data_IF_736378006229
#
_entry.id   IF_736378006229
#
_cell.length_a   1.000
_cell.length_b   1.000
_cell.length_c   1.000
_cell.angle_alpha   90.00
_cell.angle_beta   90.00
_cell.angle_gamma   90.00
#
_symmetry.space_group_name_H-M   'P 1'
#
loop_
_entity.id
_entity.type
_entity.pdbx_description
1 polymer ?
#
# COMPACT_ATOMS: atom_id res chain seq x y z
N UNK A 1 -18.00 -29.85 68.91
CA UNK A 1 -17.07 -29.90 67.51
C UNK A 1 -16.86 -27.72 68.00
N UNK A 2 -15.72 -27.44 68.34
CA UNK A 2 -15.38 -26.29 67.99
C UNK A 2 -15.90 -25.12 68.66
N UNK A 3 -15.33 -24.10 69.52
CA UNK A 3 -13.85 -23.81 69.70
C UNK A 3 -14.17 -22.35 71.02
N UNK A 4 -13.12 -21.68 71.27
CA UNK A 4 -12.66 -20.90 71.72
C UNK A 4 -13.99 -19.50 72.16
N UNK A 5 -14.18 -19.69 73.63
CA UNK A 5 -14.08 -18.16 74.10
C UNK A 5 -13.50 -18.24 75.22
N UNK A 6 -12.82 -17.00 76.05
CA UNK A 6 -12.67 -16.47 77.05
C UNK A 6 -11.40 -16.87 77.68
N UNK A 7 -10.40 -15.78 78.11
CA UNK A 7 -9.65 -15.31 79.14
C UNK A 7 -8.34 -15.83 79.74
N UNK A 8 -7.37 -15.42 78.93
CA UNK A 8 -6.32 -14.72 79.64
C UNK A 8 -5.61 -13.20 79.07
N UNK A 9 -5.80 -12.19 80.42
CA UNK A 9 -4.48 -11.80 80.29
C UNK A 9 -3.71 -10.44 79.30
N UNK A 10 -4.49 -9.32 79.30
CA UNK A 10 -4.35 -8.05 79.06
C UNK A 10 -3.16 -7.74 80.32
N UNK A 11 -2.06 -7.54 79.81
CA UNK A 11 -1.02 -6.90 80.39
C UNK A 11 -0.16 -6.41 79.92
N UNK A 12 0.28 -4.41 79.30
CA UNK A 12 0.62 -3.88 79.55
C UNK A 12 1.55 -4.80 78.32
N UNK A 13 2.38 -3.86 77.19
CA UNK A 13 3.29 -2.73 76.70
C UNK A 13 3.06 -2.20 75.73
N UNK A 14 3.14 -0.81 76.75
CA UNK A 14 3.37 0.37 76.21
C UNK A 14 4.77 -0.07 74.76
N UNK A 15 4.25 0.81 73.85
CA UNK A 15 5.23 0.90 72.65
C UNK A 15 5.51 2.81 72.68
N UNK A 16 6.31 3.77 73.26
CA UNK A 16 6.49 4.50 73.07
C UNK A 16 7.15 5.06 72.14
N UNK A 17 6.49 6.21 71.72
CA UNK A 17 6.79 7.17 70.70
C UNK A 17 8.01 8.43 70.42
N UNK A 18 9.14 7.79 70.16
CA UNK A 18 9.89 8.85 70.48
C UNK A 18 11.58 8.55 70.01
N UNK A 19 11.77 7.52 69.27
CA UNK A 19 13.17 7.51 68.83
C UNK A 19 12.91 8.01 67.10
N UNK A 20 12.68 7.29 66.19
CA UNK A 20 12.09 7.43 64.65
C UNK A 20 11.89 9.30 64.45
N UNK A 21 11.65 9.56 65.56
CA UNK A 21 11.41 11.13 65.00
C UNK A 21 13.13 11.81 64.95
N UNK A 22 13.90 11.50 65.73
CA UNK A 22 14.80 12.11 66.21
C UNK A 22 15.81 11.62 65.05
N UNK A 23 16.33 10.36 64.59
CA UNK A 23 16.73 9.48 63.64
C UNK A 23 16.70 10.66 62.23
N UNK A 24 15.22 10.68 62.36
CA UNK A 24 14.44 11.06 60.72
C UNK A 24 14.50 12.86 61.10
N UNK A 25 14.79 13.55 61.57
CA UNK A 25 15.51 14.93 62.13
C UNK A 25 16.90 14.90 61.90
N UNK A 26 17.41 14.26 62.16
CA UNK A 26 18.86 14.45 61.96
C UNK A 26 19.52 13.85 59.89
N UNK A 27 18.53 13.34 59.39
CA UNK A 27 18.63 12.85 58.22
C UNK A 27 18.10 14.21 57.33
N UNK A 28 16.98 14.93 57.65
CA UNK A 28 16.30 15.68 57.27
C UNK A 28 17.58 17.08 57.19
N UNK A 29 18.26 16.88 58.57
CA UNK A 29 19.01 18.25 58.52
C UNK A 29 20.44 18.01 57.18
N UNK A 30 20.52 17.05 57.60
CA UNK A 30 22.24 16.57 56.60
C UNK A 30 21.59 16.89 55.23
N UNK A 31 20.05 16.84 54.89
CA UNK A 31 19.46 17.16 53.56
C UNK A 31 19.41 18.45 53.37
N UNK A 32 18.99 18.99 54.20
CA UNK A 32 18.92 20.35 54.25
C UNK A 32 20.17 21.37 53.93
N UNK A 33 21.39 20.67 54.74
CA UNK A 33 23.01 20.90 54.45
C UNK A 33 23.07 20.97 52.92
N UNK A 34 23.23 19.36 52.49
CA UNK A 34 23.30 19.24 51.25
C UNK A 34 22.24 20.49 49.99
N UNK A 35 21.58 20.97 50.46
CA UNK A 35 20.69 21.72 49.66
C UNK A 35 21.40 23.11 49.63
N UNK A 36 21.90 23.76 51.35
CA UNK A 36 22.57 24.91 51.39
C UNK A 36 23.82 25.24 50.34
N UNK A 37 24.32 23.74 50.92
CA UNK A 37 25.82 23.62 49.58
C UNK A 37 25.57 23.95 47.96
N UNK A 38 24.38 23.22 47.53
CA UNK A 38 23.76 23.55 46.12
C UNK A 38 23.86 24.69 45.87
N UNK A 39 23.15 25.66 46.50
CA UNK A 39 23.01 26.74 46.56
C UNK A 39 24.00 27.56 46.33
N UNK A 40 24.68 27.36 47.58
CA UNK A 40 26.17 28.09 47.75
C UNK A 40 26.84 28.02 46.15
N UNK A 41 27.09 26.81 45.97
CA UNK A 41 27.41 26.31 44.41
C UNK A 41 27.12 27.53 43.04
N UNK A 42 25.63 27.40 43.37
CA UNK A 42 24.92 28.24 42.44
C UNK A 42 24.98 29.51 42.67
N UNK A 43 25.63 30.29 43.42
CA UNK A 43 25.44 31.59 44.16
C UNK A 43 24.16 32.03 44.38
N UNK A 44 23.32 31.20 44.95
CA UNK A 44 21.94 31.63 45.15
C UNK A 44 21.55 32.20 46.88
N UNK A 45 21.55 32.97 46.72
CA UNK A 45 20.72 33.83 48.16
C UNK A 45 19.32 33.27 48.55
N UNK A 46 19.29 32.55 49.93
CA UNK A 46 18.12 31.89 50.27
C UNK A 46 17.40 33.00 51.34
N UNK A 47 16.11 33.55 50.51
CA UNK A 47 15.42 34.56 51.41
C UNK A 47 14.55 33.73 52.40
N UNK A 48 13.65 32.43 52.14
CA UNK A 48 13.50 32.18 53.36
C UNK A 48 13.26 30.66 52.85
N UNK A 49 13.64 29.57 54.41
CA UNK A 49 14.27 28.28 53.87
C UNK A 49 12.57 27.87 54.72
N UNK A 50 12.12 26.79 54.15
CA UNK A 50 10.90 26.17 54.15
C UNK A 50 11.01 24.70 54.17
N UNK A 51 11.80 24.21 54.50
CA UNK A 51 12.41 22.47 54.82
C UNK A 51 12.17 21.80 53.34
N UNK A 52 11.90 20.64 52.97
CA UNK A 52 12.65 19.38 52.36
C UNK A 52 11.51 19.51 51.10
N UNK A 53 10.42 19.77 51.68
CA UNK A 53 9.14 19.68 50.57
C UNK A 53 8.74 21.15 50.48
N UNK A 54 8.55 22.17 51.20
CA UNK A 54 8.06 23.43 51.26
C UNK A 54 9.16 24.22 49.87
N UNK A 55 8.13 25.32 49.05
CA UNK A 55 9.10 26.04 48.79
C UNK A 55 9.79 26.59 49.26
N UNK A 56 11.35 27.30 48.78
CA UNK A 56 11.91 27.85 49.36
C UNK A 56 12.21 29.10 48.52
N UNK A 57 11.87 30.24 48.58
CA UNK A 57 12.28 31.55 47.73
C UNK A 57 14.18 31.57 47.75
N UNK A 58 14.29 31.75 46.51
CA UNK A 58 15.90 32.34 46.59
C UNK A 58 16.08 32.80 44.90
N UNK A 59 16.53 33.84 45.34
CA UNK A 59 17.80 34.66 44.77
C UNK A 59 19.32 34.73 43.64
N UNK A 60 19.25 34.49 42.28
CA UNK A 60 20.39 33.74 41.98
C UNK A 60 21.06 35.49 42.09
N UNK A 61 22.25 34.97 41.99
CA UNK A 61 23.79 36.36 41.33
C UNK A 61 22.98 37.13 40.76
N UNK A 62 22.26 37.25 39.65
CA UNK A 62 21.86 37.99 38.69
C UNK A 62 20.77 38.63 39.33
N UNK A 63 19.99 38.91 40.55
CA UNK A 63 19.38 39.40 40.79
C UNK A 63 17.75 38.38 41.02
N UNK A 64 17.51 37.58 40.02
CA UNK A 64 16.27 36.61 39.60
C UNK A 64 15.81 35.79 41.10
N UNK A 65 14.27 36.44 41.52
CA UNK A 65 13.89 35.85 42.55
C UNK A 65 13.14 34.57 41.83
N UNK A 66 13.06 33.31 42.21
CA UNK A 66 12.29 32.18 41.98
C UNK A 66 12.48 31.37 43.28
N UNK A 67 11.07 30.23 43.24
CA UNK A 67 10.97 29.36 44.35
C UNK A 67 11.71 27.97 43.85
N UNK A 68 12.27 27.17 44.95
CA UNK A 68 12.15 25.99 44.77
C UNK A 68 12.51 25.09 45.89
N UNK A 69 11.89 23.89 46.00
CA UNK A 69 12.01 22.84 46.48
C UNK A 69 13.02 22.16 46.84
N UNK A 70 13.64 21.68 48.36
CA UNK A 70 14.82 21.40 48.31
C UNK A 70 15.27 19.69 47.75
N UNK A 71 13.95 19.26 48.05
CA UNK A 71 13.39 17.86 47.49
C UNK A 71 13.66 18.07 46.15
N UNK A 72 13.75 18.57 45.36
CA UNK A 72 13.67 19.06 43.54
C UNK A 72 15.09 18.74 43.29
N UNK A 73 15.84 19.66 44.28
CA UNK A 73 16.89 19.75 44.16
C UNK A 73 18.19 18.61 44.22
N UNK A 74 17.51 17.72 45.36
CA UNK A 74 18.35 16.71 46.01
C UNK A 74 17.78 15.62 45.07
N UNK A 75 16.41 15.33 44.48
CA UNK A 75 16.35 14.10 44.45
C UNK A 75 16.21 13.58 42.57
N UNK A 76 16.75 14.72 41.71
CA UNK A 76 17.44 15.00 40.18
C UNK A 76 18.76 13.52 40.28
N UNK A 77 18.68 12.65 39.40
CA UNK A 77 19.44 11.35 39.26
C UNK A 77 21.15 12.20 39.10
N UNK A 78 21.59 13.47 39.24
CA UNK A 78 22.35 14.40 39.39
C UNK A 78 22.44 14.91 40.36
N UNK A 79 22.58 14.95 41.54
CA UNK A 79 22.71 15.48 43.03
C UNK A 79 23.84 16.61 43.14
N UNK A 80 24.79 16.20 41.67
CA UNK A 80 25.91 16.67 42.10
C UNK A 80 26.33 17.22 40.08
N UNK A 81 25.44 16.96 39.36
CA UNK A 81 25.90 16.62 37.97
C UNK A 81 25.05 17.56 37.19
N UNK A 82 25.55 18.45 36.95
CA UNK A 82 26.33 19.88 36.00
C UNK A 82 26.97 20.27 36.60
N UNK A 83 28.00 20.75 35.28
CA UNK A 83 29.28 21.64 35.40
C UNK A 83 29.02 22.82 35.70
N UNK A 84 29.96 23.55 36.42
CA UNK A 84 29.57 24.79 36.87
C UNK A 84 29.31 25.49 36.66
N UNK A 85 28.95 25.90 35.12
CA UNK A 85 28.61 26.76 34.21
C UNK A 85 27.51 26.94 33.68
N UNK A 86 26.46 25.89 33.84
CA UNK A 86 25.20 26.29 34.15
C UNK A 86 24.08 26.62 35.00
N UNK A 87 23.61 27.92 34.38
CA UNK A 87 22.73 28.03 35.64
C UNK A 87 21.32 27.45 35.62
N UNK A 88 20.90 27.18 37.07
CA UNK A 88 19.29 26.68 37.36
C UNK A 88 18.59 27.54 36.89
N UNK A 89 18.34 29.14 37.36
CA UNK A 89 17.39 30.09 37.25
C UNK A 89 17.00 29.99 35.20
N UNK A 90 15.67 29.96 35.37
CA UNK A 90 15.00 29.98 34.02
C UNK A 90 15.52 31.65 33.29
N UNK A 91 15.78 32.35 34.16
CA UNK A 91 16.27 33.86 33.30
C UNK A 91 17.37 33.45 33.00
N UNK A 92 18.79 33.21 33.61
CA UNK A 92 19.82 33.35 33.58
C UNK A 92 20.24 32.11 32.05
N UNK A 93 19.39 31.08 32.07
CA UNK A 93 19.61 29.85 31.26
C UNK A 93 18.93 30.40 29.75
N UNK A 94 18.24 31.08 29.54
CA UNK A 94 17.42 31.57 28.36
C UNK A 94 17.93 32.77 28.09
N UNK A 95 18.42 33.40 28.62
CA UNK A 95 19.63 34.64 28.29
C UNK A 95 20.97 34.44 27.78
N UNK A 96 21.89 32.92 28.32
CA UNK A 96 22.51 32.81 27.21
C UNK A 96 22.07 32.01 26.09
N UNK A 97 21.11 31.23 26.04
CA UNK A 97 20.89 30.79 24.72
C UNK A 97 19.93 31.85 23.75
N UNK A 98 19.43 32.99 24.56
CA UNK A 98 18.92 34.11 23.37
C UNK A 98 20.26 34.63 22.62
N UNK A 99 20.77 34.87 23.65
CA UNK A 99 22.28 35.95 22.93
C UNK A 99 23.06 34.58 21.93
N UNK A 100 22.74 33.59 21.45
CA UNK A 100 23.86 32.23 21.08
C UNK A 100 22.67 32.47 19.75
N UNK A 101 21.13 32.42 20.34
CA UNK A 101 20.18 32.49 18.97
C UNK A 101 20.10 33.50 18.61
N UNK A 102 20.58 34.94 18.99
CA UNK A 102 20.56 36.14 18.36
C UNK A 102 22.15 36.00 17.46
N UNK A 103 23.15 35.49 18.09
CA UNK A 103 24.32 35.11 16.85
C UNK A 103 23.86 34.60 15.41
N UNK A 104 22.89 33.60 15.87
CA UNK A 104 23.11 32.39 14.77
C UNK A 104 22.15 33.30 13.60
N UNK A 105 20.84 34.08 14.21
CA UNK A 105 20.07 34.94 13.38
C UNK A 105 20.74 36.06 12.87
N UNK A 106 22.02 36.58 13.17
CA UNK A 106 23.00 37.92 12.66
C UNK A 106 23.70 37.30 11.63
N UNK A 107 24.07 35.98 11.87
CA UNK A 107 24.75 35.37 10.65
C UNK A 107 23.70 34.77 9.48
N UNK A 108 22.99 34.16 9.90
CA UNK A 108 22.01 33.92 8.80
C UNK A 108 21.45 35.11 7.75
N UNK A 109 20.67 36.01 8.64
CA UNK A 109 21.07 37.25 8.20
C UNK A 109 21.99 37.77 7.09
N UNK A 110 23.13 37.90 7.52
CA UNK A 110 23.75 38.32 6.74
C UNK A 110 24.24 37.69 5.36
N UNK A 111 23.90 36.16 5.25
CA UNK A 111 24.45 35.17 4.83
C UNK A 111 23.17 35.29 3.30
N UNK A 112 22.27 36.01 3.89
CA UNK A 112 20.55 35.85 3.25
C UNK A 112 20.64 37.56 2.43
N UNK A 113 21.94 38.34 3.10
CA UNK A 113 21.17 39.41 3.05
C UNK A 113 20.31 40.54 3.37
N UNK A 114 19.47 40.26 4.71
CA UNK A 114 18.62 40.46 5.25
C UNK A 114 18.68 41.41 6.55
N UNK A 115 18.19 42.84 6.25
CA UNK A 115 17.96 43.71 6.93
C UNK A 115 17.11 43.62 7.99
N UNK A 116 18.10 43.90 9.13
CA UNK A 116 17.41 43.38 10.57
C UNK A 116 17.25 44.90 11.47
N UNK A 117 16.04 44.63 11.83
CA UNK A 117 15.74 45.62 12.85
C UNK A 117 15.14 45.85 14.04
N UNK A 118 15.57 45.62 15.71
CA UNK A 118 15.37 45.47 16.79
C UNK A 118 13.85 46.32 17.02
N UNK A 119 13.12 45.71 17.46
CA UNK A 119 11.66 45.98 17.90
C UNK A 119 11.78 46.48 19.45
N UNK A 120 10.69 47.24 19.93
CA UNK A 120 10.52 47.21 21.04
C UNK A 120 9.56 46.21 21.26
N UNK A 121 8.94 45.05 20.94
CA UNK A 121 8.36 43.87 20.95
C UNK A 121 8.80 43.04 21.56
N UNK A 122 8.56 42.31 22.86
CA UNK A 122 8.69 41.19 23.58
C UNK A 122 8.43 39.63 23.21
N UNK A 123 8.92 38.49 22.64
CA UNK A 123 7.91 37.59 22.32
C UNK A 123 6.26 37.18 23.23
N UNK A 124 5.72 36.67 23.33
CA UNK A 124 4.52 36.31 24.09
C UNK A 124 5.27 34.89 24.91
N UNK A 125 6.24 34.83 24.87
CA UNK A 125 6.60 32.96 25.56
C UNK A 125 7.21 33.44 27.33
N UNK A 126 7.44 35.38 27.23
CA UNK A 126 7.93 35.43 28.19
C UNK A 126 9.29 35.11 28.50
N UNK A 127 9.80 34.45 28.06
CA UNK A 127 11.47 34.11 27.80
C UNK A 127 12.72 35.05 27.51
N UNK A 128 11.87 36.61 26.75
CA UNK A 128 12.59 37.61 26.68
C UNK A 128 13.27 37.53 25.27
N UNK A 129 12.86 37.24 24.08
CA UNK A 129 13.02 37.06 22.95
C UNK A 129 12.80 38.71 22.40
N UNK A 130 14.23 38.94 21.97
CA UNK A 130 13.86 40.27 20.99
C UNK A 130 13.00 39.83 19.60
N UNK A 131 11.87 40.76 19.15
CA UNK A 131 11.50 40.62 18.06
C UNK A 131 12.06 41.74 16.76
N UNK A 132 12.70 41.08 15.89
CA UNK A 132 13.68 41.92 14.53
C UNK A 132 12.19 41.97 13.61
N UNK A 133 12.17 43.10 13.20
CA UNK A 133 11.72 43.57 12.16
C UNK A 133 12.90 43.15 10.82
N UNK A 134 11.86 42.06 10.02
CA UNK A 134 13.06 41.80 8.65
C UNK A 134 12.69 42.21 7.60
N UNK A 135 13.55 42.47 6.41
CA UNK A 135 13.44 42.90 5.07
C UNK A 135 14.47 42.09 4.33
N UNK A 136 14.04 41.44 3.57
CA UNK A 136 14.99 40.66 2.70
C UNK A 136 15.03 41.13 1.34
N UNK A 137 16.14 40.88 0.77
CA UNK A 137 17.09 41.20 -0.92
C UNK A 137 15.54 40.87 -1.57
N UNK A 138 14.56 40.11 -1.83
CA UNK A 138 13.37 40.38 -2.91
C UNK A 138 12.29 41.15 -2.48
N UNK A 139 12.58 41.98 -0.96
CA UNK A 139 11.79 43.04 -0.61
C UNK A 139 10.64 42.59 0.64
N UNK A 140 10.45 41.11 1.28
CA UNK A 140 9.35 40.69 1.76
C UNK A 140 9.99 41.45 3.34
N UNK A 141 8.65 41.70 3.87
CA UNK A 141 8.73 42.01 4.72
C UNK A 141 8.18 40.94 6.33
N UNK A 142 8.80 40.68 7.30
CA UNK A 142 8.85 39.85 8.65
C UNK A 142 8.88 40.40 9.65
N UNK A 143 8.90 39.55 10.38
CA UNK A 143 8.40 39.25 11.70
C UNK A 143 9.70 38.11 12.14
N UNK A 144 10.85 38.15 12.98
CA UNK A 144 11.58 37.21 13.11
C UNK A 144 12.28 37.44 14.53
N UNK A 145 12.74 36.10 15.75
CA UNK A 145 13.32 36.25 16.75
C UNK A 145 14.30 35.61 16.27
N UNK A 146 15.27 35.22 17.42
CA UNK A 146 16.45 34.25 17.62
C UNK A 146 16.38 33.15 17.52
N UNK A 147 14.98 32.43 18.00
CA UNK A 147 14.53 31.61 18.12
C UNK A 147 14.36 30.78 16.67
N UNK A 148 13.70 31.35 15.54
CA UNK A 148 13.03 31.25 14.01
C UNK A 148 14.25 30.84 13.05
N UNK A 149 15.65 31.37 13.25
CA UNK A 149 16.83 31.00 12.94
C UNK A 149 17.16 29.74 13.21
N UNK A 150 16.66 29.07 13.93
CA UNK A 150 16.99 27.77 14.13
C UNK A 150 15.74 26.95 13.99
N UNK A 151 16.46 25.21 13.62
CA UNK A 151 15.47 24.22 13.56
C UNK A 151 15.08 23.67 14.82
N UNK A 152 14.46 22.65 14.26
CA UNK A 152 13.82 21.59 15.85
C UNK A 152 15.03 21.32 16.31
N UNK A 153 16.24 20.80 15.53
CA UNK A 153 17.38 19.86 15.93
C UNK A 153 18.57 21.19 16.10
N UNK A 154 18.01 22.15 16.73
CA UNK A 154 18.86 23.38 17.09
C UNK A 154 19.88 23.71 15.60
N UNK A 155 20.12 23.53 14.87
CA UNK A 155 20.69 23.52 13.49
C UNK A 155 20.28 25.15 12.58
N UNK A 156 21.30 25.48 12.43
CA UNK A 156 20.88 27.31 11.43
C UNK A 156 19.85 26.94 10.59
N UNK A 157 18.63 28.25 10.19
CA UNK A 157 17.80 27.48 9.24
C UNK A 157 18.53 27.84 7.58
N UNK A 158 18.46 27.32 6.51
CA UNK A 158 18.49 27.71 5.39
C UNK A 158 18.29 28.94 4.71
N UNK A 159 16.92 29.40 5.18
CA UNK A 159 16.08 30.26 4.52
C UNK A 159 15.14 30.95 5.56
N UNK A 160 15.86 32.17 6.57
CA UNK A 160 14.82 32.66 7.08
C UNK A 160 13.51 33.73 6.76
N UNK A 161 13.80 33.98 5.34
CA UNK A 161 12.42 34.54 4.76
C UNK A 161 11.42 33.59 4.56
N UNK A 162 10.44 33.77 5.41
CA UNK A 162 9.04 32.68 5.21
C UNK A 162 8.72 32.58 3.83
N UNK A 163 8.30 33.50 3.02
CA UNK A 163 7.73 34.19 1.67
C UNK A 163 8.75 32.89 1.12
N UNK A 164 10.14 33.74 0.88
CA UNK A 164 11.77 32.85 -0.06
C UNK A 164 11.75 31.48 -0.15
N UNK A 165 11.31 31.07 1.79
CA UNK A 165 11.19 29.80 2.03
C UNK A 165 10.55 28.64 0.78
N UNK A 166 9.02 29.06 1.10
CA UNK A 166 7.96 29.06 0.49
C UNK A 166 8.06 28.88 -1.04
N UNK A 167 8.68 29.86 -1.41
CA UNK A 167 8.64 30.31 -2.96
C UNK A 167 10.18 28.88 -3.27
N UNK A 168 10.99 28.53 -2.55
CA UNK A 168 12.21 27.50 -2.61
C UNK A 168 11.24 25.82 -3.12
N UNK A 169 10.62 25.73 -1.80
CA UNK A 169 9.50 24.75 -1.85
C UNK A 169 8.90 24.67 -2.98
N UNK A 170 7.99 25.49 -3.39
CA UNK A 170 7.19 25.13 -4.84
C UNK A 170 8.14 25.14 -5.67
N UNK A 171 8.95 25.86 -6.15
CA UNK A 171 10.37 25.36 -7.33
C UNK A 171 10.73 23.79 -7.07
N UNK A 172 11.00 23.76 -5.98
CA UNK A 172 11.24 22.75 -5.60
C UNK A 172 10.61 21.40 -6.13
N UNK A 173 9.43 21.56 -5.87
CA UNK A 173 7.49 20.55 -6.17
C UNK A 173 7.92 20.53 -7.85
N UNK A 174 7.79 22.00 -8.39
CA UNK A 174 7.83 22.16 -9.59
C UNK A 174 8.46 21.70 -10.45
N UNK A 175 10.04 21.42 -10.42
CA UNK A 175 10.68 20.43 -10.60
C UNK A 175 10.65 19.26 -10.82
N UNK A 176 10.21 18.78 -9.70
CA UNK A 176 9.89 16.94 -9.59
C UNK A 176 8.95 17.45 -10.21
N UNK A 177 7.71 17.78 -10.93
CA UNK A 177 6.81 17.63 -11.79
C UNK A 177 7.14 17.57 -13.04
N UNK A 178 8.17 18.43 -13.31
CA UNK A 178 8.58 18.73 -14.78
C UNK A 178 9.48 17.08 -14.73
N UNK A 179 10.39 17.17 -13.80
CA UNK A 179 10.85 15.21 -14.08
C UNK A 179 10.46 13.95 -14.67
N UNK A 180 8.77 13.86 -13.66
CA UNK A 180 7.91 12.60 -13.51
C UNK A 180 6.85 13.47 -15.04
N UNK A 181 6.80 14.70 -15.57
CA UNK A 181 6.41 14.75 -16.74
C UNK A 181 6.96 13.92 -17.73
N UNK A 182 8.91 14.68 -18.12
CA UNK A 182 9.68 14.17 -19.04
C UNK A 182 10.18 12.73 -18.84
N UNK A 183 10.01 11.92 -17.50
CA UNK A 183 10.09 10.67 -17.80
C UNK A 183 8.90 9.97 -18.06
N UNK A 184 7.72 10.06 -17.53
CA UNK A 184 6.35 9.07 -17.85
C UNK A 184 5.92 9.39 -19.53
N UNK A 185 6.46 10.39 -20.29
CA UNK A 185 5.90 11.49 -21.11
C UNK A 185 4.49 12.17 -21.39
N UNK A 186 4.42 12.19 -20.27
CA UNK A 186 3.03 12.95 -19.84
C UNK A 186 3.12 14.99 -19.74
N UNK A 187 1.67 15.34 -19.91
CA UNK A 187 2.00 16.47 -20.76
C UNK A 187 0.81 17.23 -19.40
N UNK A 188 1.62 18.38 -19.37
CA UNK A 188 0.96 20.01 -18.40
C UNK A 188 -0.18 20.10 -19.03
N UNK A 189 -1.21 20.27 -18.36
CA UNK A 189 -2.30 20.85 -19.17
C UNK A 189 -2.69 22.11 -18.41
N UNK A 190 -2.25 22.72 -16.78
CA UNK A 190 -2.76 23.90 -16.51
C UNK A 190 -1.45 24.13 -15.48
N UNK A 191 -0.93 24.89 -15.09
CA UNK A 191 -0.41 25.26 -14.03
C UNK A 191 -0.56 26.37 -13.13
N UNK A 192 -1.38 26.07 -11.67
CA UNK A 192 -1.41 26.98 -10.84
C UNK A 192 -0.15 27.73 -10.12
N UNK A 193 -0.68 28.25 -9.14
CA UNK A 193 0.43 29.04 -8.17
C UNK A 193 1.17 27.82 -7.47
N UNK A 194 0.42 26.77 -7.14
CA UNK A 194 0.64 26.28 -5.77
C UNK A 194 0.35 24.48 -5.89
N UNK A 195 -0.08 24.56 -7.55
CA UNK A 195 -0.52 22.90 -7.98
C UNK A 195 -0.23 22.89 -9.60
N UNK A 196 -0.60 22.08 -9.87
CA UNK A 196 -0.39 21.40 -11.56
C UNK A 196 -1.81 20.31 -11.79
N UNK A 197 -1.74 20.41 -12.93
CA UNK A 197 -2.94 19.52 -13.57
C UNK A 197 -1.92 19.25 -14.50
N UNK A 198 -1.73 17.88 -14.71
CA UNK A 198 -1.22 16.63 -15.49
C UNK A 198 -2.09 15.51 -16.07
N UNK A 199 -2.00 15.37 -17.40
CA UNK A 199 -2.22 14.21 -18.17
C UNK A 199 -1.23 13.20 -18.42
N UNK A 200 -1.47 12.19 -18.34
CA UNK A 200 -0.76 10.97 -18.79
C UNK A 200 -0.81 10.20 -19.34
N UNK A 201 0.24 10.17 -20.49
CA UNK A 201 0.32 9.54 -22.01
C UNK A 201 -1.00 8.78 -21.93
N UNK A 202 -2.12 7.62 -21.48
CA UNK A 202 -3.35 7.00 -21.78
C UNK A 202 -4.26 8.45 -21.29
N UNK A 203 -3.90 9.51 -21.24
CA UNK A 203 -4.81 10.36 -21.45
C UNK A 203 -6.16 10.64 -19.65
N UNK A 204 -5.37 9.93 -18.68
CA UNK A 204 -5.43 10.46 -17.47
C UNK A 204 -5.92 11.70 -16.68
N UNK A 205 -6.15 12.37 -16.13
CA UNK A 205 -5.90 13.82 -15.15
C UNK A 205 -5.46 13.21 -13.63
N UNK A 206 -4.47 14.12 -13.52
CA UNK A 206 -4.41 14.35 -12.44
C UNK A 206 -3.74 15.54 -11.46
N UNK A 207 -4.46 15.69 -10.86
CA UNK A 207 -3.34 17.19 -9.66
C UNK A 207 -2.38 17.21 -8.72
N UNK A 208 -1.19 17.89 -8.94
CA UNK A 208 -0.35 17.80 -8.17
C UNK A 208 -0.30 18.92 -7.53
N UNK A 209 -0.06 18.79 -5.89
CA UNK A 209 -0.20 20.39 -5.00
C UNK A 209 1.20 20.31 -4.53
N UNK A 210 2.32 21.75 -4.95
CA UNK A 210 3.65 21.57 -4.21
C UNK A 210 3.45 22.16 -2.97
N UNK A 211 2.72 22.86 -2.24
CA UNK A 211 2.58 23.59 -1.28
C UNK A 211 2.79 22.58 0.41
N UNK A 212 2.21 21.38 0.23
CA UNK A 212 2.40 20.36 1.06
C UNK A 212 3.85 19.97 1.15
N UNK A 213 4.60 19.47 2.37
CA UNK A 213 5.07 18.10 2.47
C UNK A 213 4.82 16.84 1.85
N UNK A 214 3.29 16.49 1.70
CA UNK A 214 2.91 15.08 1.12
C UNK A 214 2.68 15.44 -0.27
N UNK A 215 2.11 16.24 -0.88
CA UNK A 215 1.86 17.02 -2.17
C UNK A 215 3.40 16.56 -2.62
N UNK A 216 4.89 17.15 -2.29
CA UNK A 216 5.64 16.96 -2.96
C UNK A 216 6.13 15.73 -3.07
N UNK A 217 6.02 14.82 -2.07
CA UNK A 217 6.40 13.58 -2.18
C UNK A 217 5.34 12.75 -3.27
N UNK A 218 4.01 13.15 -3.04
CA UNK A 218 2.99 12.52 -4.08
C UNK A 218 3.69 12.21 -5.32
N UNK A 219 4.51 13.34 -5.76
CA UNK A 219 5.19 13.47 -7.17
C UNK A 219 5.82 12.05 -7.45
N UNK A 220 5.59 11.68 -8.15
CA UNK A 220 6.29 10.04 -8.54
C UNK A 220 5.70 9.37 -9.84
N UNK A 221 6.73 8.87 -10.62
CA UNK A 221 6.39 8.31 -12.08
C UNK A 221 5.19 7.13 -12.21
N UNK A 222 4.46 6.80 -10.74
CA UNK A 222 3.44 5.87 -11.06
C UNK A 222 1.97 6.58 -10.72
N UNK A 223 2.22 8.34 -10.26
CA UNK A 223 1.08 9.25 -10.15
C UNK A 223 -0.46 8.60 -10.32
N UNK A 224 -0.36 7.99 -11.88
CA UNK A 224 -1.61 7.79 -12.08
C UNK A 224 -2.35 6.42 -12.00
N UNK A 225 -3.17 6.55 -10.97
CA UNK A 225 -3.71 5.30 -10.46
C UNK A 225 -4.73 4.08 -11.45
N UNK A 226 -5.07 4.56 -12.08
CA UNK A 226 -5.66 3.73 -13.32
C UNK A 226 -4.06 3.32 -13.87
N UNK A 227 -3.88 3.48 -14.67
CA UNK A 227 -2.47 3.03 -15.41
C UNK A 227 -1.51 2.17 -14.41
N UNK A 228 -1.52 2.54 -12.94
CA UNK A 228 -1.01 1.81 -12.04
C UNK A 228 -1.82 0.65 -11.70
N UNK A 229 -3.37 0.34 -11.75
CA UNK A 229 -3.55 -0.55 -11.53
C UNK A 229 -3.31 -1.56 -12.87
N UNK A 230 -3.35 -1.13 -14.11
CA UNK A 230 -2.97 -2.01 -15.24
C UNK A 230 -1.71 -2.41 -15.22
N UNK A 231 -0.57 -1.97 -14.59
CA UNK A 231 0.79 -2.53 -14.48
C UNK A 231 0.77 -3.53 -13.55
N UNK A 232 0.10 -3.30 -12.35
CA UNK A 232 -0.09 -4.21 -11.25
C UNK A 232 -0.72 -5.94 -11.56
N UNK A 233 -1.90 -5.53 -12.78
CA UNK A 233 -2.29 -6.33 -13.07
C UNK A 233 -1.35 -7.45 -14.28
N UNK A 234 -0.44 -7.04 -15.09
CA UNK A 234 0.23 -7.34 -16.15
C UNK A 234 1.57 -7.76 -14.93
N UNK A 235 1.28 -7.45 -14.01
CA UNK A 235 2.86 -8.23 -13.69
C UNK A 235 2.79 -9.26 -12.57
N UNK A 236 0.88 -9.46 -12.04
CA UNK A 236 0.17 -10.27 -11.22
C UNK A 236 0.30 -11.55 -12.69
N UNK A 237 0.12 -10.95 -13.80
CA UNK A 237 -0.62 -11.83 -14.97
C UNK A 237 1.12 -12.77 -15.17
N UNK A 238 1.72 -12.15 -15.28
CA UNK A 238 3.14 -12.41 -15.68
C UNK A 238 3.88 -13.35 -14.41
N UNK A 239 3.65 -12.90 -13.29
CA UNK A 239 4.28 -14.23 -12.12
C UNK A 239 3.11 -15.08 -12.10
N UNK A 240 1.94 -15.28 -12.24
CA UNK A 240 0.87 -16.65 -12.56
C UNK A 240 1.40 -17.81 -13.41
N UNK A 241 1.60 -16.80 -14.58
CA UNK A 241 2.14 -17.54 -16.01
C UNK A 241 3.17 -18.63 -15.65
N UNK A 242 3.90 -18.06 -15.10
CA UNK A 242 5.10 -19.41 -14.81
C UNK A 242 4.57 -20.54 -14.22
N UNK A 243 3.70 -20.52 -13.34
CA UNK A 243 3.07 -21.43 -12.42
C UNK A 243 1.88 -22.11 -13.01
N UNK A 244 1.58 -21.75 -14.59
CA UNK A 244 0.49 -22.39 -15.05
C UNK A 244 -0.65 -21.87 -14.95
N UNK A 245 -0.98 -20.66 -14.21
CA UNK A 245 -2.14 -20.16 -13.86
C UNK A 245 -2.41 -18.99 -14.82
N UNK A 246 -3.98 -19.07 -15.39
CA UNK A 246 -4.67 -17.69 -16.13
C UNK A 246 -5.49 -16.96 -15.00
N UNK A 247 -4.81 -15.51 -15.00
CA UNK A 247 -5.94 -15.07 -14.35
C UNK A 247 -7.33 -14.57 -15.30
N UNK A 248 -8.36 -14.38 -15.07
CA UNK A 248 -9.61 -14.36 -15.76
C UNK A 248 -10.13 -13.02 -15.56
N UNK A 249 -9.75 -12.37 -14.39
CA UNK A 249 -10.16 -10.80 -14.45
C UNK A 249 -9.05 -9.66 -15.42
N UNK A 250 -10.36 -8.84 -16.05
CA UNK A 250 -9.48 -7.77 -17.19
C UNK A 250 -8.98 -6.76 -16.60
N UNK A 251 -8.65 -6.25 -15.07
CA UNK A 251 -8.52 -5.51 -14.24
C UNK A 251 -7.78 -5.73 -13.02
N UNK A 252 -6.80 -5.00 -12.81
CA UNK A 252 -6.54 -4.93 -10.95
C UNK A 252 -7.79 -4.82 -10.00
N UNK A 253 -8.18 -5.63 -8.99
CA UNK A 253 -9.07 -5.60 -7.92
C UNK A 253 -8.32 -5.02 -7.23
N UNK A 254 -7.48 -5.53 -6.20
CA UNK A 254 -6.50 -5.08 -4.84
C UNK A 254 -5.93 -6.07 -4.70
N UNK A 255 -4.73 -6.07 -3.96
CA UNK A 255 -4.28 -6.90 -3.56
C UNK A 255 -3.95 -7.76 -2.34
N UNK A 256 -5.16 -7.55 -1.96
CA UNK A 256 -5.98 -8.18 -0.44
C UNK A 256 -6.94 -8.95 -1.05
N UNK A 257 -7.74 -8.75 -1.89
CA UNK A 257 -8.87 -9.42 -2.51
C UNK A 257 -8.26 -10.95 -3.78
N UNK A 258 -9.22 -12.00 -3.62
CA UNK A 258 -9.08 -13.03 -4.68
C UNK A 258 -9.67 -12.76 -5.76
N UNK A 259 -8.60 -12.42 -6.80
CA UNK A 259 -8.65 -12.34 -8.29
C UNK A 259 -9.31 -13.95 -8.77
N UNK A 260 -10.07 -14.03 -9.63
CA UNK A 260 -10.65 -14.97 -10.24
C UNK A 260 -9.13 -15.74 -11.21
N UNK A 261 -8.92 -16.95 -10.89
CA UNK A 261 -7.83 -17.66 -11.88
C UNK A 261 -8.25 -18.83 -11.89
N UNK A 262 -7.81 -19.71 -12.83
CA UNK A 262 -7.37 -21.41 -13.38
C UNK A 262 -6.10 -21.56 -13.37
N UNK A 263 -6.28 -22.69 -12.76
CA UNK A 263 -4.81 -23.30 -13.52
C UNK A 263 -4.46 -24.51 -14.64
N UNK A 264 -3.28 -24.97 -14.83
CA UNK A 264 -3.32 -25.61 -16.40
C UNK A 264 -4.13 -26.87 -16.00
N UNK A 265 -4.57 -27.47 -14.48
CA UNK A 265 -5.48 -28.80 -14.39
C UNK A 265 -6.97 -28.39 -14.60
N UNK A 266 -7.03 -26.76 -14.93
CA UNK A 266 -8.36 -26.69 -15.19
C UNK A 266 -9.22 -26.56 -13.80
N UNK A 267 -8.78 -26.38 -12.75
CA UNK A 267 -9.15 -25.82 -11.18
C UNK A 267 -8.88 -24.49 -11.23
N UNK A 268 -10.78 -23.83 -11.00
CA UNK A 268 -10.69 -22.36 -10.98
C UNK A 268 -10.72 -22.04 -9.24
N UNK A 269 -9.75 -21.09 -9.05
CA UNK A 269 -9.95 -20.42 -7.80
C UNK A 269 -9.80 -19.20 -7.05
N UNK A 270 -9.88 -18.65 -5.99
CA UNK A 270 -9.40 -17.06 -5.78
C UNK A 270 -8.04 -16.91 -5.40
N UNK A 271 -7.50 -16.58 -6.24
CA UNK A 271 -5.99 -15.97 -6.42
C UNK A 271 -5.88 -14.57 -5.86
N UNK A 272 -4.97 -14.64 -4.17
CA UNK A 272 -4.89 -12.91 -3.56
C UNK A 272 -3.65 -13.01 -3.74
N UNK A 273 -3.38 -12.11 -4.31
CA UNK A 273 -1.65 -11.35 -4.82
C UNK A 273 -0.59 -11.45 -3.82
N UNK A 274 -1.04 -11.16 -2.13
CA UNK A 274 -0.30 -10.79 -0.94
C UNK A 274 -0.07 -12.41 -0.41
N UNK A 275 -0.78 -13.02 -0.99
CA UNK A 275 -0.98 -14.84 -0.32
C UNK A 275 -0.62 -15.50 -0.90
N UNK A 276 -0.32 -15.41 -1.97
CA UNK A 276 0.82 -16.56 -2.91
C UNK A 276 2.38 -16.99 -2.89
N UNK A 277 1.69 -17.92 -1.98
CA UNK A 277 3.15 -18.55 -1.75
C UNK A 277 3.29 -19.84 -2.46
N UNK A 278 2.00 -20.62 -3.07
CA UNK A 278 1.53 -22.10 -3.59
C UNK A 278 0.97 -21.93 -4.62
N UNK A 279 0.97 -23.09 -5.54
CA UNK A 279 0.02 -22.27 -6.69
C UNK A 279 -1.30 -23.20 -6.82
N UNK A 280 -2.15 -23.44 -7.42
CA UNK A 280 -3.33 -23.99 -6.94
C UNK A 280 -3.62 -24.85 -5.43
N UNK A 281 -4.64 -24.39 -4.85
CA UNK A 281 -4.97 -25.50 -3.64
C UNK A 281 -5.10 -26.87 -3.77
N UNK A 282 -5.81 -26.73 -4.93
CA UNK A 282 -6.20 -28.05 -5.16
C UNK A 282 -5.61 -29.14 -6.14
N UNK A 283 -4.89 -28.75 -7.24
CA UNK A 283 -3.72 -29.83 -7.35
C UNK A 283 -2.55 -30.17 -6.16
N UNK A 284 -2.12 -31.42 -6.10
CA UNK A 284 -0.42 -31.58 -5.32
C UNK A 284 0.48 -30.51 -5.13
N UNK A 285 1.33 -30.93 -4.25
CA UNK A 285 2.57 -29.86 -4.32
C UNK A 285 3.41 -30.44 -5.33
N UNK A 286 4.03 -30.09 -6.35
CA UNK A 286 5.06 -29.98 -7.22
C UNK A 286 4.49 -30.27 -8.47
N UNK A 287 3.03 -30.65 -8.56
CA UNK A 287 2.34 -30.66 -10.12
C UNK A 287 2.48 -29.32 -10.69
N UNK A 288 2.80 -27.82 -10.00
CA UNK A 288 3.20 -26.71 -10.57
C UNK A 288 4.16 -26.18 -11.64
N UNK A 289 4.18 -25.35 -12.20
CA UNK A 289 5.67 -25.54 -12.85
C UNK A 289 6.44 -26.31 -13.83
N UNK A 290 5.80 -26.86 -14.68
CA UNK A 290 6.28 -28.12 -15.86
C UNK A 290 5.55 -27.40 -16.91
N UNK A 291 6.45 -27.09 -18.23
CA UNK A 291 5.72 -27.15 -19.54
C UNK A 291 5.73 -28.62 -20.08
N UNK A 292 3.75 -28.55 -19.43
CA UNK A 292 3.15 -29.45 -19.71
C UNK A 292 2.66 -28.64 -21.25
N UNK A 293 2.32 -29.74 -22.49
CA UNK A 293 2.02 -28.61 -23.66
C UNK A 293 -0.22 -28.57 -22.84
N UNK A 294 0.12 -27.09 -22.80
CA UNK A 294 -1.06 -26.82 -22.09
C UNK A 294 -2.21 -27.51 -23.52
N UNK A 295 -3.36 -28.12 -23.16
CA UNK A 295 -4.78 -28.64 -23.72
C UNK A 295 -5.18 -27.34 -24.13
N UNK A 296 -4.83 -26.35 -25.65
CA UNK A 296 -5.67 -25.51 -25.85
C UNK A 296 -6.46 -25.54 -26.44
N UNK A 297 -6.77 -26.52 -27.11
CA UNK A 297 -8.28 -26.78 -27.89
C UNK A 297 -9.09 -27.91 -27.57
N UNK A 298 -10.20 -27.09 -27.39
CA UNK A 298 -11.80 -27.80 -27.16
C UNK A 298 -12.23 -28.00 -28.23
N UNK A 299 -12.78 -29.38 -28.69
CA UNK A 299 -13.51 -29.52 -29.69
C UNK A 299 -14.97 -30.31 -29.46
N UNK A 300 -16.11 -30.84 -30.13
CA UNK A 300 -17.13 -31.46 -30.03
C UNK A 300 -17.57 -32.13 -31.88
N UNK A 301 -17.07 -33.35 -31.39
CA UNK A 301 -17.08 -34.34 -32.17
C UNK A 301 -18.15 -35.47 -32.31
N UNK A 302 -19.05 -36.06 -33.24
CA UNK A 302 -19.78 -36.87 -33.44
C UNK A 302 -19.76 -37.43 -34.47
N UNK A 303 -20.05 -39.08 -34.60
CA UNK A 303 -20.82 -39.80 -35.47
C UNK A 303 -21.01 -41.34 -34.89
N UNK A 304 -21.17 -42.42 -35.73
CA UNK A 304 -21.13 -43.75 -36.09
C UNK A 304 -19.86 -44.28 -34.89
N UNK A 305 -20.52 -44.62 -33.62
CA UNK A 305 -18.89 -44.92 -33.00
C UNK A 305 -19.18 -46.56 -33.16
N UNK A 306 -17.67 -46.67 -33.45
CA UNK A 306 -17.10 -47.99 -33.85
C UNK A 306 -17.17 -49.14 -32.84
N UNK A 307 -16.97 -48.63 -31.91
CA UNK A 307 -16.68 -49.60 -30.77
C UNK A 307 -17.99 -49.80 -29.82
N UNK A 308 -19.09 -49.15 -29.81
CA UNK A 308 -20.61 -49.38 -29.58
C UNK A 308 -21.45 -49.41 -30.67
N UNK A 309 -21.13 -49.00 -32.06
CA UNK A 309 -22.16 -48.95 -32.64
C UNK A 309 -23.46 -48.58 -32.93
N UNK A 310 -23.28 -46.91 -32.06
CA UNK A 310 -24.04 -46.44 -31.20
C UNK A 310 -24.12 -45.09 -32.39
N UNK A 311 -24.65 -44.14 -32.51
CA UNK A 311 -24.77 -42.53 -32.97
C UNK A 311 -24.32 -41.87 -31.55
N UNK A 312 -23.31 -40.96 -31.39
CA UNK A 312 -22.59 -40.29 -30.06
C UNK A 312 -21.79 -38.85 -30.51
N UNK A 313 -22.50 -38.77 -29.40
CA UNK A 313 -21.47 -37.16 -29.17
C UNK A 313 -20.17 -37.18 -28.14
N UNK A 314 -19.26 -36.48 -28.71
CA UNK A 314 -18.10 -36.66 -27.69
C UNK A 314 -17.17 -35.05 -27.97
N UNK A 315 -17.78 -34.52 -26.49
CA UNK A 315 -16.65 -33.25 -26.19
C UNK A 315 -15.24 -33.93 -25.85
N UNK A 316 -14.32 -32.96 -25.99
CA UNK A 316 -13.11 -33.36 -25.58
C UNK A 316 -11.88 -31.97 -25.95
N UNK A 317 -10.67 -32.10 -25.14
CA UNK A 317 -9.70 -31.52 -25.23
C UNK A 317 -8.44 -31.89 -25.73
N UNK A 318 -7.53 -31.04 -26.43
CA UNK A 318 -6.05 -31.30 -27.42
C UNK A 318 -5.61 -30.44 -27.17
N UNK A 319 -4.42 -30.57 -28.05
CA UNK A 319 -2.79 -29.11 -28.09
C UNK A 319 -2.80 -29.06 -29.25
N UNK A 320 -2.77 -27.74 -29.59
CA UNK A 320 -2.37 -27.67 -30.66
C UNK A 320 -3.30 -27.03 -31.74
N UNK A 321 -3.25 -27.90 -33.42
CA UNK A 321 -3.92 -27.98 -33.85
C UNK A 321 -5.58 -28.93 -33.51
N UNK A 322 -5.08 -29.78 -32.36
CA UNK A 322 -6.36 -30.90 -32.17
C UNK A 322 -5.82 -32.11 -33.13
N UNK A 323 -5.06 -31.98 -34.67
CA UNK A 323 -4.86 -32.83 -35.58
C UNK A 323 -4.75 -34.26 -35.64
N UNK A 324 -4.10 -34.62 -34.48
CA UNK A 324 -3.53 -35.83 -34.30
C UNK A 324 -4.90 -36.71 -33.41
N UNK A 325 -5.43 -36.52 -32.41
CA UNK A 325 -6.62 -36.58 -31.80
C UNK A 325 -7.94 -36.93 -32.49
N UNK A 326 -8.35 -35.65 -33.34
CA UNK A 326 -8.96 -35.62 -33.96
C UNK A 326 -9.33 -36.68 -35.39
N UNK A 327 -8.10 -37.23 -35.85
CA UNK A 327 -7.99 -38.52 -36.63
C UNK A 327 -8.08 -39.24 -36.41
N UNK A 328 -7.97 -39.52 -34.64
CA UNK A 328 -8.52 -40.21 -34.40
C UNK A 328 -9.64 -40.75 -34.06
N UNK A 329 -10.43 -40.01 -33.71
CA UNK A 329 -11.80 -39.97 -33.35
C UNK A 329 -12.66 -40.50 -35.03
N UNK A 330 -11.94 -40.00 -35.75
CA UNK A 330 -12.60 -40.13 -37.20
C UNK A 330 -11.94 -41.35 -37.66
N UNK A 331 -11.20 -42.14 -37.18
CA UNK A 331 -10.76 -43.87 -37.29
C UNK A 331 -11.80 -44.39 -36.29
N UNK A 332 -12.15 -43.93 -35.33
CA UNK A 332 -13.02 -44.52 -34.09
C UNK A 332 -14.57 -44.30 -34.98
N UNK A 333 -14.70 -43.64 -35.77
CA UNK A 333 -16.13 -43.43 -36.64
C UNK A 333 -16.82 -42.28 -36.69
N UNK A 334 -16.20 -41.48 -35.38
CA UNK A 334 -16.87 -39.80 -34.98
C UNK A 334 -16.17 -38.70 -36.31
N UNK A 335 -16.82 -38.93 -37.36
CA UNK A 335 -16.79 -38.21 -38.27
C UNK A 335 -16.76 -36.52 -38.58
N UNK A 336 -17.98 -36.71 -37.94
CA UNK A 336 -18.45 -34.80 -37.46
C UNK A 336 -17.89 -34.32 -37.09
N UNK A 337 -17.37 -32.96 -36.95
CA UNK A 337 -17.00 -32.20 -36.06
C UNK A 337 -18.01 -30.88 -36.09
N UNK A 338 -18.61 -30.52 -35.12
CA UNK A 338 -19.80 -29.44 -34.50
C UNK A 338 -18.66 -28.15 -34.44
N UNK A 339 -17.73 -28.52 -33.65
CA UNK A 339 -17.16 -27.84 -32.64
C UNK A 339 -15.61 -27.75 -32.44
N UNK A 340 -14.86 -26.28 -32.68
CA UNK A 340 -13.46 -26.46 -32.47
C UNK A 340 -12.69 -24.64 -32.02
N UNK A 341 -12.38 -24.88 -31.02
CA UNK A 341 -12.05 -23.53 -30.49
C UNK A 341 -10.27 -24.05 -30.31
N UNK A 342 -9.50 -23.41 -31.00
CA UNK A 342 -7.97 -23.36 -30.40
C UNK A 342 -7.69 -21.60 -30.02
N UNK A 343 -6.34 -21.79 -29.27
CA UNK A 343 -5.82 -21.07 -28.47
C UNK A 343 -6.03 -20.86 -27.36
N UNK A 344 -7.08 -21.53 -26.86
CA UNK A 344 -7.21 -21.51 -25.25
C UNK A 344 -5.96 -21.31 -24.21
N UNK A 345 -6.13 -20.37 -23.40
CA UNK A 345 -5.39 -19.78 -21.81
C UNK A 345 -5.10 -21.68 -21.57
N UNK A 346 -3.77 -21.41 -20.41
CA UNK A 346 -3.60 -22.71 -20.30
C UNK A 346 -4.16 -22.62 -19.01
N UNK A 347 -5.07 -23.72 -19.01
CA UNK A 347 -6.31 -24.32 -17.74
C UNK A 347 -7.27 -24.52 -18.71
N UNK A 348 -8.17 -23.51 -19.55
CA UNK A 348 -9.45 -23.16 -20.40
C UNK A 348 -9.84 -24.31 -20.74
N UNK A 349 -9.49 -24.69 -21.45
CA UNK A 349 -9.72 -26.44 -22.17
C UNK A 349 -10.09 -26.90 -21.50
N UNK A 350 -9.65 -27.90 -20.02
CA UNK A 350 -10.05 -28.67 -19.22
C UNK A 350 -10.75 -27.85 -18.35
N UNK A 351 -10.95 -26.34 -18.21
CA UNK A 351 -12.35 -25.77 -17.14
C UNK A 351 -13.55 -25.68 -18.04
N UNK A 352 -13.60 -25.93 -19.26
CA UNK A 352 -14.43 -25.88 -20.63
C UNK A 352 -15.07 -27.28 -20.14
N UNK A 353 -14.52 -28.42 -20.23
CA UNK A 353 -14.37 -29.65 -20.26
C UNK A 353 -14.98 -29.98 -19.30
N UNK A 354 -14.99 -29.78 -18.44
CA UNK A 354 -15.04 -29.82 -16.87
C UNK A 354 -16.51 -29.52 -16.54
N UNK A 355 -16.27 -28.12 -17.03
CA UNK A 355 -17.87 -27.53 -16.93
C UNK A 355 -19.16 -28.29 -17.52
N UNK A 356 -18.94 -28.39 -18.47
CA UNK A 356 -19.90 -29.26 -20.20
C UNK A 356 -20.06 -30.66 -19.45
N UNK A 357 -19.14 -31.50 -18.84
CA UNK A 357 -19.11 -32.75 -18.65
C UNK A 357 -19.71 -32.92 -16.66
N UNK A 358 -19.87 -31.35 -15.71
CA UNK A 358 -20.65 -31.46 -15.08
C UNK A 358 -22.30 -31.23 -14.81
N UNK A 359 -22.15 -30.52 -16.38
CA UNK A 359 -23.79 -29.39 -16.84
C UNK A 359 -24.67 -30.73 -17.22
N UNK A 360 -23.82 -31.33 -18.26
CA UNK A 360 -24.61 -32.91 -18.80
C UNK A 360 -24.88 -34.03 -17.22
N UNK A 361 -24.28 -34.25 -16.66
CA UNK A 361 -24.39 -34.84 -15.19
C UNK A 361 -25.60 -34.35 -14.75
N UNK A 362 -26.01 -32.57 -14.64
CA UNK A 362 -26.71 -32.21 -13.76
C UNK A 362 -27.71 -32.43 -14.62
N UNK A 363 -28.18 -32.58 -16.11
CA UNK A 363 -29.50 -32.60 -16.63
C UNK A 363 -29.61 -34.18 -17.12
N UNK A 364 -28.87 -34.96 -15.95
CA UNK A 364 -29.02 -36.48 -16.04
C UNK A 364 -28.67 -36.98 -17.27
N UNK A 365 -28.15 -36.76 -18.45
CA UNK A 365 -26.91 -37.54 -19.71
C UNK A 365 -26.31 -38.53 -18.66
N UNK A 366 -26.41 -39.88 -19.31
CA UNK A 366 -25.71 -41.04 -19.49
C UNK A 366 -24.45 -41.45 -20.12
N UNK A 367 -23.48 -41.25 -20.07
CA UNK A 367 -22.42 -41.44 -20.66
C UNK A 367 -22.71 -43.12 -21.65
N UNK A 368 -22.51 -43.18 -22.74
CA UNK A 368 -22.28 -44.30 -23.81
C UNK A 368 -20.83 -45.04 -23.37
N UNK A 369 -20.31 -44.68 -23.39
CA UNK A 369 -18.96 -44.98 -23.29
C UNK A 369 -17.79 -44.16 -22.72
N UNK A 370 -16.86 -43.94 -21.48
CA UNK A 370 -15.93 -43.71 -20.74
C UNK A 370 -16.99 -42.48 -20.06
N UNK A 371 -16.23 -41.78 -19.80
CA UNK A 371 -17.11 -40.16 -19.33
C UNK A 371 -16.98 -39.37 -20.04
N UNK A 372 -16.60 -38.99 -21.21
CA UNK A 372 -16.97 -38.38 -22.43
C UNK A 372 -17.84 -38.59 -23.81
N UNK A 373 -18.39 -39.53 -23.57
CA UNK A 373 -19.19 -40.60 -24.88
C UNK A 373 -20.44 -39.96 -24.75
N UNK A 374 -21.33 -39.02 -25.39
CA UNK A 374 -22.59 -39.36 -24.61
C UNK A 374 -23.72 -39.34 -26.19
N UNK A 375 -25.17 -40.30 -25.98
CA UNK A 375 -25.79 -40.47 -27.05
C UNK A 375 -25.79 -39.22 -27.63
N UNK A 376 -26.22 -39.36 -29.33
CA UNK A 376 -26.15 -37.92 -30.21
C UNK A 376 -27.15 -36.70 -29.84
N UNK A 377 -28.57 -37.30 -29.05
CA UNK A 377 -29.41 -36.38 -28.47
C UNK A 377 -28.84 -35.75 -27.96
N UNK A 378 -27.89 -35.50 -27.12
CA UNK A 378 -27.13 -34.64 -26.19
C UNK A 378 -26.19 -33.91 -26.87
N UNK A 379 -26.22 -33.57 -27.96
CA UNK A 379 -25.18 -32.50 -29.00
C UNK A 379 -25.92 -31.25 -28.84
N UNK A 380 -27.11 -30.95 -28.37
CA UNK A 380 -27.65 -29.65 -28.52
C UNK A 380 -27.38 -29.00 -27.18
N UNK A 381 -27.18 -30.35 -26.07
CA UNK A 381 -27.09 -29.17 -24.85
C UNK A 381 -25.81 -29.32 -24.42
N UNK A 382 -24.58 -30.11 -25.45
CA UNK A 382 -23.04 -30.07 -25.33
C UNK A 382 -23.03 -28.41 -25.90
N UNK A 383 -23.73 -27.99 -27.12
CA UNK A 383 -23.53 -26.52 -27.83
C UNK A 383 -23.49 -25.67 -26.58
N UNK A 384 -25.02 -25.49 -26.09
CA UNK A 384 -25.64 -24.98 -25.30
C UNK A 384 -24.88 -24.85 -24.08
N UNK A 385 -23.96 -25.68 -23.27
CA UNK A 385 -23.35 -25.64 -22.11
C UNK A 385 -22.06 -24.49 -22.78
N UNK A 386 -21.38 -25.25 -24.10
CA UNK A 386 -20.04 -24.19 -23.75
C UNK A 386 -20.76 -22.86 -24.41
N UNK A 387 -21.86 -22.38 -25.14
CA UNK A 387 -21.86 -20.97 -25.30
C UNK A 387 -22.38 -20.39 -23.85
N UNK A 388 -22.78 -21.36 -23.03
CA UNK A 388 -23.01 -20.61 -21.66
C UNK A 388 -22.17 -20.10 -20.64
N UNK A 389 -20.98 -21.08 -21.49
CA UNK A 389 -19.68 -21.22 -20.49
C UNK A 389 -18.75 -19.77 -21.20
N UNK A 390 -19.07 -19.59 -21.99
CA UNK A 390 -18.63 -17.54 -22.65
C UNK A 390 -19.50 -17.10 -22.15
N UNK A 391 -20.79 -17.09 -22.47
CA UNK A 391 -21.49 -15.68 -21.56
C UNK A 391 -21.52 -15.51 -20.53
N UNK A 392 -21.46 -16.51 -19.47
CA UNK A 392 -20.94 -16.65 -17.85
C UNK A 392 -20.04 -16.10 -17.06
N UNK A 393 -18.65 -15.71 -17.86
CA UNK A 393 -17.17 -15.36 -17.45
C UNK A 393 -17.07 -13.81 -17.78
N UNK A 394 -17.61 -13.12 -15.61
CA UNK A 394 -16.91 -11.32 -16.46
C UNK A 394 -15.77 -11.67 -16.80
N UNK A 395 -15.66 -10.65 -17.84
CA UNK A 395 -14.09 -10.33 -17.81
C UNK A 395 -13.82 -11.03 -19.51
N UNK A 396 -14.27 -11.70 -19.72
CA UNK A 396 -14.20 -12.27 -21.53
C UNK A 396 -15.11 -11.22 -21.87
N UNK A 397 -14.68 -10.49 -22.71
CA UNK A 397 -15.70 -9.42 -23.69
C UNK A 397 -16.57 -10.17 -24.15
N UNK A 398 -18.11 -9.79 -23.91
CA UNK A 398 -19.07 -10.13 -24.14
C UNK A 398 -19.31 -10.08 -26.56
N UNK A 399 -18.93 -10.90 -26.86
CA UNK A 399 -19.14 -10.90 -27.71
C UNK A 399 -19.85 -12.47 -27.79
N UNK A 400 -20.45 -12.98 -28.59
CA UNK A 400 -21.20 -14.11 -28.90
C UNK A 400 -20.70 -14.51 -29.62
N UNK A 401 -19.61 -15.72 -29.16
CA UNK A 401 -19.43 -16.52 -30.03
C UNK A 401 -20.88 -17.14 -31.08
N UNK A 402 -20.91 -16.50 -31.86
CA UNK A 402 -21.65 -17.31 -32.89
C UNK A 402 -21.72 -18.44 -33.31
N UNK A 403 -21.77 -19.82 -32.82
CA UNK A 403 -21.54 -21.06 -33.18
C UNK A 403 -23.13 -20.99 -33.92
N UNK A 404 -22.83 -20.63 -35.18
CA UNK A 404 -23.95 -21.18 -35.98
C UNK A 404 -24.10 -22.61 -36.17
N UNK A 405 -25.62 -23.05 -35.45
CA UNK A 405 -26.00 -24.30 -35.53
C UNK A 405 -27.07 -24.46 -36.45
N UNK A 406 -26.29 -24.65 -37.84
CA UNK A 406 -27.58 -24.55 -38.66
C UNK A 406 -28.64 -26.09 -38.74
N UNK A 407 -29.85 -25.64 -38.98
CA UNK A 407 -31.11 -26.25 -38.72
C UNK A 407 -30.64 -27.57 -39.27
N UNK A 408 -30.94 -28.78 -38.25
CA UNK A 408 -31.32 -30.04 -39.34
C UNK A 408 -32.89 -29.97 -40.16
N UNK A 409 -32.93 -29.93 -41.70
CA UNK A 409 -34.23 -30.51 -42.32
C UNK A 409 -33.92 -31.63 -42.96
N UNK A 410 -34.61 -32.48 -43.26
CA UNK A 410 -34.29 -33.93 -44.13
C UNK A 410 -34.66 -33.22 -45.37
N UNK A 411 -33.23 -33.72 -46.27
CA UNK A 411 -33.85 -34.32 -47.45
C UNK A 411 -32.56 -34.83 -48.38
N UNK A 412 -32.65 -36.39 -48.76
CA UNK A 412 -32.17 -37.17 -49.94
C UNK A 412 -30.81 -36.43 -50.68
N UNK A 413 -29.48 -36.57 -50.28
CA UNK A 413 -28.29 -37.11 -51.45
C UNK A 413 -27.55 -36.36 -50.49
N UNK A 414 -25.80 -37.29 -50.60
CA UNK A 414 -24.93 -37.45 -49.73
C UNK A 414 -23.93 -37.06 -50.84
N UNK A 415 -22.38 -36.80 -51.05
CA UNK A 415 -21.96 -36.07 -50.06
C UNK A 415 -21.27 -35.18 -49.85
N UNK A 416 -21.19 -33.19 -49.55
CA UNK A 416 -20.23 -32.87 -49.41
C UNK A 416 -19.90 -31.97 -48.44
N UNK A 417 -18.59 -32.41 -47.57
CA UNK A 417 -17.98 -31.38 -47.20
C UNK A 417 -18.68 -31.11 -45.15
N UNK A 418 -19.42 -31.49 -44.46
CA UNK A 418 -19.40 -30.65 -43.35
C UNK A 418 -18.97 -29.71 -42.80
N UNK A 419 -19.33 -28.24 -42.89
CA UNK A 419 -19.05 -27.25 -42.48
C UNK A 419 -18.22 -27.07 -41.30
N UNK A 420 -16.89 -26.65 -40.59
CA UNK A 420 -16.22 -26.97 -39.66
C UNK A 420 -16.32 -25.59 -39.00
N UNK A 421 -17.26 -25.41 -37.77
CA UNK A 421 -16.97 -23.96 -37.11
C UNK A 421 -15.77 -23.99 -36.11
N UNK A 422 -14.49 -23.18 -36.93
CA UNK A 422 -13.66 -22.73 -36.32
C UNK A 422 -13.20 -21.87 -35.68
N UNK A 423 -12.76 -21.82 -34.07
CA UNK A 423 -12.96 -20.23 -33.46
C UNK A 423 -11.53 -20.37 -33.05
N UNK A 424 -10.88 -19.74 -33.72
CA UNK A 424 -9.58 -19.04 -33.21
C UNK A 424 -9.74 -17.76 -32.22
N UNK A 425 -9.19 -18.15 -30.62
CA UNK A 425 -9.33 -17.27 -29.78
C UNK A 425 -8.84 -15.63 -29.93
N UNK A 426 -7.62 -15.42 -30.78
CA UNK A 426 -7.01 -14.78 -31.10
C UNK A 426 -7.88 -13.80 -31.95
N UNK A 427 -8.91 -14.27 -32.81
CA UNK A 427 -9.97 -13.47 -34.04
C UNK A 427 -10.74 -13.38 -33.21
N UNK A 428 -11.32 -14.04 -32.51
CA UNK A 428 -13.03 -14.31 -31.84
C UNK A 428 -13.12 -13.74 -30.36
N UNK A 429 -12.37 -13.32 -29.45
CA UNK A 429 -12.31 -13.51 -28.04
C UNK A 429 -11.11 -12.48 -28.10
N UNK A 430 -11.28 -11.36 -28.18
CA UNK A 430 -10.22 -10.15 -27.25
C UNK A 430 -9.88 -10.25 -25.90
N UNK A 431 -8.90 -10.73 -25.47
CA UNK A 431 -8.86 -10.27 -24.16
C UNK A 431 -7.51 -8.80 -24.33
N UNK A 432 -8.51 -7.68 -23.97
CA UNK A 432 -8.50 -6.32 -23.97
C UNK A 432 -6.99 -6.16 -23.19
N UNK A 433 -5.85 -6.37 -23.93
CA UNK A 433 -4.82 -6.18 -23.51
C UNK A 433 -3.61 -5.63 -24.86
N UNK A 434 -4.14 -5.86 -25.56
CA UNK A 434 -2.87 -4.99 -26.90
C UNK A 434 -3.80 -4.06 -27.66
N UNK A 435 -3.96 -2.73 -27.10
CA UNK A 435 -4.08 -1.46 -28.03
C UNK A 435 -2.60 -0.98 -28.28
N UNK A 436 -2.55 -1.81 -29.26
CA UNK A 436 -1.07 -1.70 -30.01
C UNK A 436 -2.34 -0.79 -31.57
N UNK A 437 -2.41 0.43 -31.44
CA UNK A 437 -3.28 0.88 -32.80
C UNK A 437 -1.83 0.76 -33.73
N UNK A 438 -2.74 0.10 -35.01
CA UNK A 438 -2.49 -0.11 -35.98
C UNK A 438 -2.46 1.44 -36.93
N UNK A 439 -1.33 2.06 -37.17
CA UNK A 439 -1.30 3.06 -38.15
C UNK A 439 -0.93 2.51 -38.91
N UNK A 440 -2.40 2.36 -39.56
CA UNK A 440 -3.09 2.52 -41.10
C UNK A 440 -2.54 3.94 -41.95
N UNK A 441 -2.14 3.67 -43.67
CA UNK A 441 -1.74 4.45 -44.40
C UNK A 441 -1.17 6.01 -44.15
N UNK A 442 -0.19 5.93 -45.38
CA UNK A 442 -0.43 5.62 -46.74
C UNK A 442 1.12 6.05 -47.64
N UNK A 443 1.14 4.97 -48.87
CA UNK A 443 1.71 5.00 -50.27
C UNK A 443 1.11 6.01 -50.92
N UNK A 444 1.83 6.64 -50.93
CA UNK A 444 2.04 7.21 -52.48
C UNK A 444 3.67 7.87 -52.21
#
# INVERSE_FOLDING_TARGET
MADNEREARMTSNQLEPSDVSAEAAVHINALMDLFRQACRRQAWTLDEERGLVGWTDVTCSVGHEFAVRAWDVLSTPRPFGMGPNKPWCKKCRNVGWVAECLAVLKSVAKTEGIELTATDEQDESGDGHVVFAAKCSKGHHFKTTGADARTWRDEPVDTLCPDCRKAAEYAEGFAKVEAVVRETRSTVVKEYRNAVDVRCRRGHSHSFYVDSWDGRQAIRPDFCGTCNKLAKFEELSERVKDRGITVLESQWIAASRPHRAVCFAGHEFGLIPNKMKRGCPQCPPGMYGGAVPPHDVYYVVSGLDTATGENTVKPGISSGSGYNRLRQHVEDGLTAQHLRITGLPVGMARALERFVLDGLDTEGWLSTRGVEYFPRAALHDVVDLVGEWFTDQPGLSSRPVVVDVDDVCDAVEAPAVHDVVDVDVDTAVIFDSDDVGANAASTR
#
